data_IF_568494003791
#
_entry.id   IF_568494003791
#
_cell.length_a   1.000
_cell.length_b   1.000
_cell.length_c   1.000
_cell.angle_alpha   90.00
_cell.angle_beta   90.00
_cell.angle_gamma   90.00
#
_symmetry.space_group_name_H-M   'P 1'
#
loop_
_entity.id
_entity.type
_entity.pdbx_description
1 polymer ?
#
# COMPACT_ATOMS: atom_id res chain seq x y z
N UNK A 1 15.29 4.32 8.60
CA UNK A 1 14.76 4.21 7.32
C UNK A 1 13.99 2.84 7.29
N UNK A 2 12.71 3.18 7.22
CA UNK A 2 11.52 2.31 7.06
C UNK A 2 10.66 2.30 5.28
N UNK A 3 10.31 1.11 4.82
CA UNK A 3 9.02 0.85 4.02
C UNK A 3 8.00 0.21 4.52
N UNK A 4 6.82 1.83 3.45
CA UNK A 4 5.40 1.42 4.24
C UNK A 4 5.18 0.71 2.60
N UNK A 5 4.64 -0.40 2.20
CA UNK A 5 4.53 -0.78 1.13
C UNK A 5 3.19 -1.35 1.21
N UNK A 6 2.42 -0.47 -0.04
CA UNK A 6 0.90 -1.02 0.12
C UNK A 6 0.37 -1.69 -1.43
N UNK A 7 0.02 -2.96 -0.98
CA UNK A 7 -0.21 -3.63 -1.80
C UNK A 7 -2.07 -4.03 -1.69
N UNK A 8 -1.82 -4.75 -2.97
CA UNK A 8 -3.89 -4.65 -3.26
C UNK A 8 -3.83 -6.69 -3.60
N UNK A 9 -2.39 -6.69 -3.53
CA UNK A 9 -2.10 -7.77 -3.27
C UNK A 9 -1.46 -8.66 -1.81
N UNK A 10 -2.19 -9.59 -1.46
CA UNK A 10 -1.71 -10.36 0.11
C UNK A 10 -0.54 -11.35 -0.39
N UNK A 11 0.44 -11.07 0.99
CA UNK A 11 1.80 -11.23 0.76
C UNK A 11 1.78 -13.03 0.29
N UNK A 12 0.90 -13.65 0.78
CA UNK A 12 1.00 -14.99 0.35
C UNK A 12 -0.02 -15.82 -0.60
N UNK A 13 -0.41 -14.46 -1.13
CA UNK A 13 -0.94 -15.21 -2.29
C UNK A 13 -0.22 -15.55 -3.72
N UNK A 14 0.53 -14.82 -4.40
CA UNK A 14 1.18 -15.63 -5.58
C UNK A 14 2.96 -14.93 -4.97
N UNK A 15 3.71 -15.61 -5.25
CA UNK A 15 4.88 -14.79 -5.30
C UNK A 15 5.51 -14.02 -6.64
N UNK A 16 5.52 -12.89 -6.19
CA UNK A 16 5.63 -12.18 -7.43
C UNK A 16 6.95 -10.88 -6.96
N UNK A 17 7.21 -9.79 -8.03
CA UNK A 17 7.62 -8.30 -7.85
C UNK A 17 7.48 -7.88 -6.55
N UNK A 18 6.64 -7.23 -5.68
CA UNK A 18 6.52 -7.05 -4.46
C UNK A 18 7.32 -7.76 -3.43
N UNK A 19 7.17 -9.35 -3.40
CA UNK A 19 7.59 -10.25 -2.49
C UNK A 19 9.02 -10.16 -2.65
N UNK A 20 9.41 -10.48 -4.18
CA UNK A 20 11.05 -10.49 -4.87
C UNK A 20 11.76 -9.31 -4.36
N UNK A 21 10.80 -7.87 -4.31
CA UNK A 21 11.65 -6.47 -3.82
C UNK A 21 11.74 -6.53 -2.74
N UNK A 22 10.78 -6.82 -1.78
CA UNK A 22 10.47 -6.32 -0.66
C UNK A 22 10.94 -7.48 0.31
N UNK A 23 11.31 -8.57 -0.07
CA UNK A 23 12.65 -9.44 0.75
C UNK A 23 14.06 -8.94 0.55
N UNK A 24 14.35 -8.15 -0.66
CA UNK A 24 15.56 -8.00 -0.59
C UNK A 24 16.12 -6.86 -0.04
N UNK A 25 15.05 -5.56 -0.18
CA UNK A 25 15.06 -4.24 0.81
C UNK A 25 15.26 -4.82 2.00
N UNK A 26 14.56 -5.69 2.62
CA UNK A 26 14.36 -6.36 4.48
C UNK A 26 15.96 -6.53 4.94
N UNK A 27 16.76 -6.74 3.99
CA UNK A 27 18.16 -6.87 4.41
C UNK A 27 18.63 -5.45 4.65
N UNK A 28 18.03 -4.26 4.60
CA UNK A 28 18.73 -2.93 4.68
C UNK A 28 17.69 -2.23 5.49
N UNK A 29 16.18 -2.33 5.34
CA UNK A 29 15.24 -1.55 5.59
C UNK A 29 14.37 -2.31 6.97
N UNK A 30 13.77 -2.13 7.01
CA UNK A 30 12.02 -2.24 8.28
C UNK A 30 10.96 -2.42 7.05
N UNK A 31 10.81 -3.40 6.82
CA UNK A 31 9.79 -3.48 5.47
C UNK A 31 8.23 -3.66 6.57
N UNK A 32 7.31 -2.80 5.69
CA UNK A 32 5.77 -2.99 6.88
C UNK A 32 4.81 -3.12 5.05
N UNK A 33 4.33 -4.20 4.92
CA UNK A 33 3.96 -4.73 4.06
C UNK A 33 2.19 -4.69 4.44
N UNK A 34 1.48 -3.71 4.04
CA UNK A 34 0.12 -3.21 4.32
C UNK A 34 -0.56 -3.72 3.33
N UNK A 35 -1.32 -4.94 3.37
CA UNK A 35 -2.06 -5.70 2.55
C UNK A 35 -3.63 -4.64 2.43
N UNK A 36 -4.53 -5.37 1.69
CA UNK A 36 -6.02 -4.69 1.63
C UNK A 36 -6.62 -4.86 2.86
N UNK A 37 -7.81 -4.18 3.96
CA UNK A 37 -7.99 -4.54 4.64
C UNK A 37 -9.13 -5.42 4.61
N UNK A 38 -9.05 -6.24 5.64
CA UNK A 38 -10.14 -7.36 6.13
C UNK A 38 -11.36 -6.68 7.20
N UNK A 39 -12.47 -7.14 6.44
CA UNK A 39 -13.94 -6.72 6.90
C UNK A 39 -14.19 -7.60 8.21
N UNK A 40 -15.43 -6.83 8.55
CA UNK A 40 -16.37 -8.39 9.36
C UNK A 40 -15.57 -8.32 11.03
N UNK A 41 -14.77 -7.82 10.88
CA UNK A 41 -13.98 -8.06 12.49
C UNK A 41 -15.08 -7.54 13.67
N UNK A 42 -14.57 -7.80 14.81
CA UNK A 42 -15.06 -7.61 16.23
C UNK A 42 -15.05 -5.81 16.71
N UNK A 43 -13.97 -5.79 16.20
CA UNK A 43 -13.21 -3.77 16.78
C UNK A 43 -12.20 -3.92 15.45
N UNK A 44 -11.80 -3.09 15.22
CA UNK A 44 -11.03 -2.02 14.31
C UNK A 44 -9.37 -2.30 15.08
N UNK A 45 -8.49 -2.82 14.38
CA UNK A 45 -7.45 -2.72 14.81
C UNK A 45 -6.38 -3.32 13.53
N UNK A 46 -5.19 -3.28 13.89
CA UNK A 46 -4.46 -3.95 12.87
C UNK A 46 -3.65 -5.41 13.55
N UNK A 47 -3.47 -6.45 12.90
CA UNK A 47 -2.47 -7.23 12.54
C UNK A 47 -1.35 -7.50 12.13
N UNK A 48 0.42 -7.07 12.82
CA UNK A 48 1.33 -7.47 12.00
C UNK A 48 1.74 -9.23 12.57
N UNK A 49 2.34 -9.79 11.31
CA UNK A 49 2.77 -10.85 11.27
C UNK A 49 4.17 -11.12 10.53
N UNK A 50 4.88 -11.37 11.39
CA UNK A 50 6.42 -11.60 10.59
C UNK A 50 6.84 -12.62 9.95
N UNK A 51 7.07 -12.56 8.74
CA UNK A 51 7.74 -13.40 7.76
C UNK A 51 8.75 -13.13 7.22
N UNK A 52 9.87 -14.06 7.10
CA UNK A 52 11.09 -13.45 6.51
C UNK A 52 11.63 -12.01 6.46
N UNK A 53 11.31 -11.35 7.62
CA UNK A 53 12.33 -10.31 8.30
C UNK A 53 11.24 -8.93 7.57
N UNK A 54 9.73 -9.90 6.95
CA UNK A 54 8.75 -8.60 6.77
C UNK A 54 7.62 -8.64 7.50
N UNK A 55 7.45 -7.48 7.93
CA UNK A 55 6.20 -6.87 8.94
C UNK A 55 4.84 -6.83 7.95
N UNK A 56 4.22 -8.10 7.84
CA UNK A 56 2.77 -8.00 7.00
C UNK A 56 1.83 -7.63 7.87
N UNK A 57 1.14 -6.38 7.55
CA UNK A 57 -0.01 -5.69 8.34
C UNK A 57 -1.11 -5.85 7.30
N UNK A 58 -2.14 -6.52 8.18
CA UNK A 58 -3.21 -6.50 8.22
C UNK A 58 -4.20 -5.36 8.55
N UNK A 59 -5.04 -4.43 7.64
CA UNK A 59 -5.91 -4.08 9.17
C UNK A 59 -7.07 -4.55 8.72
N UNK A 60 -7.91 -4.65 9.74
CA UNK A 60 -8.75 -5.01 10.45
C UNK A 60 -9.90 -4.30 10.44
N UNK A 61 -11.28 -4.35 10.03
CA UNK A 61 -12.17 -3.06 10.35
C UNK A 61 -13.72 -4.27 10.67
N UNK A 62 -14.29 -3.52 11.55
CA UNK A 62 -15.87 -4.11 11.86
C UNK A 62 -16.36 -3.39 10.59
N UNK A 63 -17.57 -3.94 10.64
CA UNK A 63 -18.54 -3.59 9.04
C UNK A 63 -18.48 -3.83 8.17
N UNK A 64 -18.61 -3.79 6.76
CA UNK A 64 -18.77 -3.41 5.47
C UNK A 64 -17.77 -3.03 4.47
N UNK A 65 -17.21 -3.19 3.38
CA UNK A 65 -16.23 -2.19 2.28
C UNK A 65 -16.68 -0.90 2.04
N UNK A 66 -18.02 -0.64 1.88
CA UNK A 66 -18.32 0.99 1.72
C UNK A 66 -19.00 1.85 2.63
N UNK A 67 -19.17 1.19 3.58
CA UNK A 67 -19.18 2.02 5.25
C UNK A 67 -18.93 3.38 4.78
N UNK A 68 -19.34 4.43 5.25
CA UNK A 68 -19.16 5.78 5.69
C UNK A 68 -17.47 6.09 6.14
N UNK A 69 -16.72 6.34 6.26
CA UNK A 69 -15.48 6.83 7.43
C UNK A 69 -14.30 5.71 6.88
N UNK A 70 -14.83 4.44 6.43
CA UNK A 70 -13.80 3.43 5.87
C UNK A 70 -12.66 4.31 6.14
N UNK A 71 -12.04 4.96 5.05
CA UNK A 71 -10.91 5.77 5.04
C UNK A 71 -9.93 6.10 6.39
N UNK A 72 -10.90 7.01 6.74
CA UNK A 72 -10.45 7.85 8.50
C UNK A 72 -9.92 7.04 8.89
N UNK A 73 -11.28 5.57 9.29
CA UNK A 73 -10.68 4.49 10.59
C UNK A 73 -9.17 3.99 10.11
N UNK A 74 -9.41 3.54 8.33
CA UNK A 74 -7.75 3.51 8.22
C UNK A 74 -6.74 4.18 8.33
N UNK A 75 -6.97 5.24 7.88
CA UNK A 75 -5.98 6.52 8.21
C UNK A 75 -5.38 6.87 9.57
N UNK A 76 -6.67 6.53 10.60
CA UNK A 76 -6.37 6.26 12.30
C UNK A 76 -5.57 4.92 12.41
N UNK A 77 -6.08 4.04 11.84
CA UNK A 77 -5.09 3.08 12.28
C UNK A 77 -3.67 2.83 12.35
N UNK A 78 -3.47 3.29 10.77
CA UNK A 78 -1.90 3.54 9.79
C UNK A 78 -1.67 4.31 10.81
N UNK A 79 -1.79 5.45 11.50
CA UNK A 79 -0.77 6.27 12.12
C UNK A 79 -0.63 5.60 13.39
N UNK A 80 -1.65 4.80 14.78
CA UNK A 80 -1.19 3.48 15.36
C UNK A 80 -0.18 3.00 14.83
N UNK A 81 -0.65 2.52 14.11
CA UNK A 81 0.95 1.17 13.29
C UNK A 81 2.32 1.94 13.56
N UNK A 82 2.40 3.00 12.83
CA UNK A 82 3.72 3.89 12.66
C UNK A 82 4.13 4.55 14.02
N UNK A 83 3.52 4.74 14.84
CA UNK A 83 3.43 5.50 16.35
C UNK A 83 4.07 4.69 17.06
N UNK A 84 2.99 3.07 17.18
CA UNK A 84 3.87 2.17 17.94
C UNK A 84 4.83 1.44 17.67
N UNK A 85 5.07 1.46 16.05
CA UNK A 85 6.26 0.37 15.55
C UNK A 85 7.40 1.86 15.41
N UNK A 86 7.41 2.88 16.33
CA UNK A 86 8.19 3.82 15.84
C UNK A 86 8.85 4.59 14.42
N UNK A 87 7.73 4.42 13.68
CA UNK A 87 8.01 5.04 11.96
C UNK A 87 8.08 6.32 11.31
N UNK A 88 9.41 6.93 11.84
CA UNK A 88 9.93 8.06 12.08
C UNK A 88 10.10 8.81 10.71
N UNK A 89 11.13 7.86 9.87
CA UNK A 89 11.59 8.13 8.17
C UNK A 89 11.47 6.82 7.75
N UNK A 90 10.76 7.47 6.65
CA UNK A 90 9.95 6.33 5.46
C UNK A 90 9.48 6.43 4.07
N UNK A 91 9.91 5.48 3.74
CA UNK A 91 9.55 5.54 1.93
C UNK A 91 8.37 4.76 1.83
N UNK A 92 7.41 5.33 1.19
CA UNK A 92 5.96 4.71 0.93
C UNK A 92 6.20 4.09 -0.64
N UNK A 93 5.62 3.01 -0.89
CA UNK A 93 5.43 2.76 -2.15
C UNK A 93 4.68 1.82 -2.23
N UNK A 94 4.32 2.19 -3.55
CA UNK A 94 2.90 1.60 -4.26
C UNK A 94 2.71 0.75 -4.44
N UNK A 95 1.97 -0.25 -4.75
CA UNK A 95 1.41 -1.06 -5.56
C UNK A 95 0.08 -1.12 -6.21
N UNK A 96 -0.83 0.13 -5.20
CA UNK A 96 -2.38 0.17 -5.75
C UNK A 96 -2.24 1.70 -5.25
N UNK A 97 -3.19 2.46 -6.40
CA UNK A 97 -3.12 3.65 -6.29
C UNK A 97 -4.32 4.19 -4.95
N UNK A 98 -5.19 3.08 -5.29
CA UNK A 98 -6.31 3.34 -3.72
C UNK A 98 -5.47 3.70 -2.55
N UNK A 99 -4.51 3.20 -2.30
CA UNK A 99 -3.93 3.28 -0.68
C UNK A 99 -3.66 4.99 -0.70
N UNK A 100 -3.62 5.63 -1.86
CA UNK A 100 -3.67 7.03 -1.51
C UNK A 100 -4.65 7.88 -0.65
N UNK A 101 -5.44 7.23 -0.44
CA UNK A 101 -7.40 7.32 0.45
C UNK A 101 -6.74 7.25 1.90
N UNK A 102 -5.70 6.72 2.15
CA UNK A 102 -5.28 6.44 3.42
C UNK A 102 -3.82 6.89 3.78
N UNK A 103 -3.30 7.59 2.58
CA UNK A 103 -1.98 7.54 2.92
C UNK A 103 -1.65 9.35 2.68
N UNK A 104 -2.70 9.94 2.32
CA UNK A 104 -2.13 11.13 1.92
C UNK A 104 -2.14 12.11 2.82
N UNK A 105 -2.74 11.86 4.21
CA UNK A 105 -1.59 13.27 4.99
C UNK A 105 -0.13 12.63 5.82
N UNK A 106 0.47 11.89 5.32
CA UNK A 106 1.26 11.48 5.56
C UNK A 106 2.86 11.61 4.81
N UNK A 107 3.46 11.97 5.80
CA UNK A 107 5.09 12.91 5.16
C UNK A 107 6.30 12.00 4.55
N UNK A 108 6.13 11.21 3.74
CA UNK A 108 7.58 10.25 3.78
C UNK A 108 9.19 11.26 3.11
N UNK A 109 10.12 10.98 3.18
CA UNK A 109 11.11 10.75 2.49
C UNK A 109 11.30 11.06 1.06
N UNK A 110 10.56 10.16 0.86
CA UNK A 110 10.59 9.78 -1.03
C UNK A 110 8.81 9.09 -0.90
N UNK A 111 8.43 8.93 -2.30
CA UNK A 111 7.13 8.40 -2.82
C UNK A 111 7.62 7.56 -3.71
N UNK A 112 7.44 6.05 -3.97
CA UNK A 112 7.43 5.61 -5.00
C UNK A 112 6.34 4.90 -5.92
N UNK A 113 6.06 4.96 -6.90
CA UNK A 113 4.96 4.07 -7.12
C UNK A 113 5.58 3.25 -8.36
N UNK A 114 5.11 1.88 -8.20
CA UNK A 114 5.59 0.69 -8.78
C UNK A 114 4.31 0.13 -9.59
N UNK A 115 3.68 0.69 -11.09
CA UNK A 115 3.06 0.06 -11.43
C UNK A 115 3.10 -0.99 -12.69
N UNK A 116 2.67 -1.88 -12.08
CA UNK A 116 2.89 -3.72 -12.02
C UNK A 116 1.92 -3.75 -13.31
N UNK A 117 0.68 -3.58 -12.99
CA UNK A 117 -0.58 -3.52 -13.90
C UNK A 117 -1.32 -2.94 -14.63
N UNK A 118 -1.93 -2.95 -15.40
CA UNK A 118 -3.30 -1.61 -15.72
C UNK A 118 -4.80 -1.99 -14.98
N UNK A 119 -4.45 -1.95 -13.48
CA UNK A 119 -5.16 -1.90 -12.18
C UNK A 119 -6.92 -1.40 -12.91
N UNK A 120 -7.09 -0.29 -13.98
CA UNK A 120 -7.99 0.63 -14.43
C UNK A 120 -8.57 -0.24 -15.31
N UNK A 121 -8.55 -1.32 -15.83
CA UNK A 121 -8.73 -2.17 -16.99
C UNK A 121 -9.56 -3.28 -16.16
N UNK A 122 -9.61 -3.52 -14.92
CA UNK A 122 -9.73 -4.73 -14.07
C UNK A 122 -11.38 -4.86 -14.17
N UNK A 123 -12.11 -5.68 -14.20
CA UNK A 123 -13.40 -6.07 -14.66
C UNK A 123 -14.65 -5.10 -13.41
N UNK A 124 -13.58 -5.11 -11.94
CA UNK A 124 -14.51 -4.95 -10.73
C UNK A 124 -13.39 -3.28 -9.89
N UNK A 125 -12.73 -2.95 -11.09
CA UNK A 125 -11.76 -1.73 -10.76
C UNK A 125 -13.05 -0.21 -10.37
N UNK A 126 -12.52 0.30 -8.96
CA UNK A 126 -12.97 0.88 -8.49
C UNK A 126 -13.15 2.27 -9.53
N UNK A 127 -14.29 2.87 -9.60
CA UNK A 127 -14.47 4.37 -10.97
C UNK A 127 -13.15 5.52 -10.30
N UNK A 128 -12.77 5.68 -8.95
CA UNK A 128 -12.18 6.17 -8.46
C UNK A 128 -10.41 6.15 -9.07
N UNK A 129 -10.16 4.82 -9.43
CA UNK A 129 -9.14 4.32 -9.42
C UNK A 129 -7.93 5.21 -10.33
N UNK A 130 -8.35 5.38 -11.56
CA UNK A 130 -7.92 6.07 -12.33
C UNK A 130 -7.49 7.80 -12.24
N UNK A 131 -8.48 8.23 -11.57
CA UNK A 131 -8.19 9.64 -10.74
C UNK A 131 -7.09 9.75 -9.79
N UNK A 132 -7.05 8.68 -8.67
CA UNK A 132 -5.83 8.38 -7.82
C UNK A 132 -4.53 8.33 -8.71
N UNK A 133 -4.82 7.21 -9.75
CA UNK A 133 -3.49 6.84 -10.50
C UNK A 133 -2.80 8.28 -11.09
N UNK A 134 -3.98 8.90 -11.24
CA UNK A 134 -3.12 10.31 -11.69
C UNK A 134 -2.29 11.69 -10.81
N UNK A 135 -3.35 11.25 -9.42
CA UNK A 135 -2.55 12.28 -8.21
C UNK A 135 -1.52 11.45 -7.90
N UNK A 136 -0.97 9.88 -7.94
CA UNK A 136 0.25 9.16 -7.33
C UNK A 136 0.46 9.71 -8.51
N UNK A 137 0.82 9.53 -9.70
CA UNK A 137 2.11 9.77 -10.51
C UNK A 137 2.94 11.20 -10.39
N UNK A 138 1.50 11.82 -9.98
CA UNK A 138 1.85 13.51 -9.91
C UNK A 138 2.80 13.69 -8.52
N UNK A 139 2.73 12.97 -7.52
CA UNK A 139 3.01 12.67 -5.65
C UNK A 139 4.14 11.94 -6.40
N UNK A 140 4.61 11.04 -7.09
CA UNK A 140 5.94 10.33 -6.52
C UNK A 140 7.03 10.66 -7.32
N UNK A 141 7.82 10.69 -6.75
CA UNK A 141 9.23 10.89 -6.67
C UNK A 141 10.16 9.72 -7.99
N UNK A 142 9.58 8.47 -8.03
CA UNK A 142 10.09 7.87 -8.72
C UNK A 142 8.62 6.90 -9.23
N UNK A 143 8.86 6.53 -10.47
CA UNK A 143 7.75 5.16 -10.72
C UNK A 143 8.40 4.19 -12.06
N UNK A 144 8.21 2.80 -11.29
CA UNK A 144 8.53 2.04 -12.23
C UNK A 144 7.56 1.76 -12.49
N UNK A 145 7.46 0.67 -14.00
CA UNK A 145 6.59 0.01 -14.85
C UNK A 145 6.85 -1.22 -14.98
N UNK A 146 5.78 -2.01 -15.27
CA UNK A 146 6.43 -3.48 -15.43
C UNK A 146 6.36 -3.68 -16.88
N UNK A 147 6.20 -2.61 -17.67
CA UNK A 147 6.86 -2.64 -18.96
C UNK A 147 6.68 -1.45 -20.11
N UNK A 148 7.52 -1.75 -21.37
CA UNK A 148 7.50 -0.15 -22.51
C UNK A 148 6.29 0.53 -22.47
N UNK A 149 5.29 -0.67 -22.80
CA UNK A 149 3.66 -0.34 -23.12
C UNK A 149 2.88 0.72 -21.38
N UNK A 150 3.52 -0.11 -20.70
CA UNK A 150 2.88 0.76 -19.58
C UNK A 150 3.36 2.08 -19.58
N UNK A 151 4.86 1.97 -19.42
CA UNK A 151 5.41 3.28 -19.47
C UNK A 151 4.46 4.43 -20.47
N UNK A 152 4.41 3.71 -21.76
CA UNK A 152 4.17 4.61 -23.10
C UNK A 152 2.71 5.37 -22.17
N UNK A 153 1.67 4.21 -21.69
CA UNK A 153 0.84 4.87 -21.19
C UNK A 153 0.47 5.87 -19.60
N UNK A 154 1.84 6.32 -19.37
CA UNK A 154 1.83 6.58 -17.78
C UNK A 154 2.39 7.79 -18.19
N UNK A 155 3.35 8.53 -19.33
CA UNK A 155 3.55 9.45 -19.67
C UNK A 155 2.68 10.63 -20.59
#
# INVERSE_FOLDING_TARGET
MDIICFSHLRWNFVYQRPQHLMTRFAKQFRIYFVEEPCFQASADRFEIKVQDKINIVTIHLKGEPHEPEIDKRQQNILHNLMMQSKINEYILWYYTPMALRISEELSPVATVFDCMDELSAFLYAPAQLKQLEKELLAKADVVFTGGHSLYAAKK
#
